data_IF_332033519141
#
_entry.id   IF_332033519141
#
_cell.length_a   1.000
_cell.length_b   1.000
_cell.length_c   1.000
_cell.angle_alpha   90.00
_cell.angle_beta   90.00
_cell.angle_gamma   90.00
#
_symmetry.space_group_name_H-M   'P 1'
#
loop_
_entity.id
_entity.type
_entity.pdbx_description
1 polymer ?
#
# COMPACT_ATOMS: atom_id res chain seq x y z
N UNK A 1 11.43 -8.62 30.02
CA UNK A 1 10.65 -7.57 29.28
C UNK A 1 11.40 -5.90 29.56
N UNK A 2 11.53 -5.88 27.58
CA UNK A 2 12.23 -4.68 27.39
C UNK A 2 11.41 -3.32 28.38
N UNK A 3 12.67 -2.39 28.68
CA UNK A 3 11.65 -1.71 29.61
C UNK A 3 11.36 -0.10 28.41
N UNK A 4 11.37 -0.92 27.37
CA UNK A 4 11.36 0.44 26.31
C UNK A 4 9.64 0.37 25.62
N UNK A 5 9.40 1.50 25.38
CA UNK A 5 8.20 1.49 24.33
C UNK A 5 8.60 1.18 23.24
N UNK A 6 8.10 0.61 22.05
CA UNK A 6 8.25 1.04 20.63
C UNK A 6 7.50 1.99 20.14
N UNK A 7 7.95 2.71 19.47
CA UNK A 7 7.29 3.88 18.60
C UNK A 7 7.03 3.89 17.38
N UNK A 8 6.35 3.15 16.23
CA UNK A 8 6.59 2.82 14.57
C UNK A 8 5.66 3.86 14.30
N UNK A 9 6.08 4.31 12.79
CA UNK A 9 5.24 4.74 11.75
C UNK A 9 5.75 3.95 10.63
N UNK A 10 4.48 3.99 9.45
CA UNK A 10 4.52 3.38 8.46
C UNK A 10 4.63 4.69 7.16
N UNK A 11 5.33 4.17 6.06
CA UNK A 11 5.24 4.55 4.88
C UNK A 11 4.38 3.47 4.04
N UNK A 12 3.88 3.54 3.51
CA UNK A 12 2.78 2.43 2.29
C UNK A 12 2.93 2.91 1.16
N UNK A 13 3.31 2.44 0.04
CA UNK A 13 2.93 3.13 -1.79
C UNK A 13 2.24 1.83 -2.03
N UNK A 14 1.56 2.59 -2.81
CA UNK A 14 0.24 0.99 -3.45
C UNK A 14 0.75 2.16 -5.01
N UNK A 15 0.41 1.23 -6.27
CA UNK A 15 0.70 1.63 -7.39
C UNK A 15 -1.15 1.42 -8.15
N UNK A 16 -1.25 2.56 -8.26
CA UNK A 16 -2.63 2.43 -8.77
C UNK A 16 -3.08 2.00 -10.04
N UNK A 17 -4.12 1.11 -10.47
CA UNK A 17 -4.60 0.29 -11.13
C UNK A 17 -5.22 1.19 -12.11
N UNK A 18 -4.24 2.38 -13.03
CA UNK A 18 -4.58 2.50 -14.09
C UNK A 18 -4.13 2.45 -15.46
N UNK A 19 -4.76 2.44 -16.42
CA UNK A 19 -4.26 1.98 -17.72
C UNK A 19 -3.28 2.68 -18.52
N UNK A 20 -2.69 3.29 -17.97
CA UNK A 20 -1.64 4.44 -18.36
C UNK A 20 -0.96 5.44 -17.40
N UNK A 21 0.38 5.94 -17.51
CA UNK A 21 0.98 6.74 -16.49
C UNK A 21 0.58 7.59 -15.84
N UNK A 22 0.89 8.27 -14.92
CA UNK A 22 0.50 9.38 -14.43
C UNK A 22 0.63 10.48 -14.98
N UNK A 23 1.75 10.90 -16.08
CA UNK A 23 1.49 12.26 -16.45
C UNK A 23 2.09 11.55 -18.23
N UNK A 24 1.61 10.26 -18.70
CA UNK A 24 1.88 10.09 -20.31
C UNK A 24 1.12 9.02 -20.57
N UNK A 25 1.00 8.23 -21.82
CA UNK A 25 -0.34 7.51 -22.00
C UNK A 25 0.71 6.10 -22.38
N UNK A 26 1.89 5.92 -22.05
CA UNK A 26 1.88 4.77 -22.01
C UNK A 26 1.62 3.75 -20.84
N UNK A 27 1.16 2.40 -21.43
CA UNK A 27 0.65 1.55 -20.10
C UNK A 27 1.73 1.65 -19.44
N UNK A 28 0.39 0.87 -18.10
CA UNK A 28 1.40 1.13 -16.75
C UNK A 28 1.14 -0.06 -16.08
N UNK A 29 0.64 -1.11 -17.11
CA UNK A 29 0.57 -2.58 -16.52
C UNK A 29 2.03 -3.30 -15.52
N UNK A 30 2.11 -4.18 -15.23
CA UNK A 30 3.36 -4.57 -14.45
C UNK A 30 3.75 -5.63 -16.00
N UNK A 31 4.83 -5.90 -16.35
CA UNK A 31 5.90 -6.99 -17.57
C UNK A 31 5.80 -5.95 -18.34
N UNK A 32 6.38 -6.74 -19.32
CA UNK A 32 6.23 -6.49 -20.77
C UNK A 32 7.89 -6.74 -21.29
N UNK A 33 8.79 -6.51 -22.11
CA UNK A 33 10.10 -6.56 -22.53
C UNK A 33 10.53 -5.14 -21.99
N UNK A 34 12.09 -5.59 -21.41
CA UNK A 34 12.47 -3.85 -20.76
C UNK A 34 12.74 -2.80 -21.99
N UNK A 35 11.92 -2.04 -21.23
CA UNK A 35 12.20 -0.37 -21.71
C UNK A 35 11.19 -0.27 -23.18
N UNK A 36 10.40 -0.97 -23.18
CA UNK A 36 9.06 -1.28 -24.54
C UNK A 36 8.21 -0.29 -23.80
N UNK A 37 7.93 0.40 -22.96
CA UNK A 37 6.58 1.05 -22.75
C UNK A 37 6.81 2.54 -22.01
N UNK A 38 7.63 2.61 -22.80
CA UNK A 38 8.42 4.73 -22.25
C UNK A 38 8.57 5.57 -23.78
N UNK A 39 7.92 6.69 -23.03
CA UNK A 39 8.10 7.68 -24.17
C UNK A 39 9.21 8.77 -23.85
N UNK A 40 9.08 9.94 -24.40
CA UNK A 40 9.74 10.95 -24.26
C UNK A 40 9.36 11.85 -23.32
N UNK A 41 8.23 11.98 -22.60
CA UNK A 41 7.87 12.55 -21.66
C UNK A 41 8.38 11.57 -20.08
N UNK A 42 7.90 10.18 -19.85
CA UNK A 42 8.11 9.04 -18.55
C UNK A 42 9.58 9.58 -18.54
N UNK A 43 10.61 9.06 -19.98
CA UNK A 43 12.06 9.54 -19.78
C UNK A 43 12.70 10.68 -19.89
N UNK A 44 11.88 11.73 -20.01
CA UNK A 44 12.62 13.31 -19.13
C UNK A 44 12.95 13.82 -20.56
N UNK A 45 12.80 13.66 -22.00
CA UNK A 45 13.49 14.08 -22.86
C UNK A 45 13.40 15.69 -23.14
N UNK A 46 14.16 16.56 -23.65
CA UNK A 46 13.67 17.88 -23.50
C UNK A 46 12.64 18.15 -24.19
N UNK A 47 12.41 19.09 -23.77
CA UNK A 47 10.83 19.81 -24.27
C UNK A 47 9.95 19.07 -24.55
N UNK A 48 9.68 17.95 -23.47
CA UNK A 48 8.17 17.47 -23.31
C UNK A 48 7.66 17.70 -21.88
N UNK A 49 6.22 18.16 -21.97
CA UNK A 49 5.69 18.32 -21.11
C UNK A 49 4.61 17.18 -20.54
N UNK A 50 4.94 17.63 -19.04
CA UNK A 50 3.60 16.04 -18.49
C UNK A 50 2.30 16.65 -18.77
N UNK A 51 1.56 15.43 -18.71
CA UNK A 51 0.53 15.53 -18.73
C UNK A 51 -0.55 14.45 -17.75
N UNK A 52 -1.23 15.50 -16.28
CA UNK A 52 -1.68 14.70 -15.44
C UNK A 52 -2.46 13.83 -15.86
N UNK A 53 -2.82 11.98 -15.58
CA UNK A 53 -4.01 11.66 -15.40
C UNK A 53 -4.92 11.63 -14.77
N UNK A 54 -6.43 12.25 -14.98
CA UNK A 54 -7.17 12.32 -14.08
C UNK A 54 -7.86 10.73 -13.26
N UNK A 55 -7.52 9.54 -13.95
CA UNK A 55 -7.73 8.73 -13.36
C UNK A 55 -7.10 8.02 -11.85
N UNK A 56 -5.67 8.73 -12.10
CA UNK A 56 -4.89 8.54 -10.99
C UNK A 56 -5.67 9.48 -9.76
N UNK A 57 -5.58 10.81 -10.29
CA UNK A 57 -6.63 11.53 -9.23
C UNK A 57 -7.30 11.00 -8.84
N UNK A 58 -8.75 10.83 -9.10
CA UNK A 58 -9.63 9.98 -8.98
C UNK A 58 -9.41 8.90 -7.92
N UNK A 59 -8.55 7.90 -8.52
CA UNK A 59 -8.00 6.48 -7.44
C UNK A 59 -7.36 6.88 -6.70
N UNK A 60 -6.71 8.03 -6.26
CA UNK A 60 -6.04 8.86 -4.97
C UNK A 60 -6.91 9.14 -4.13
N UNK A 61 -8.03 9.75 -4.94
CA UNK A 61 -9.10 10.52 -3.81
C UNK A 61 -9.89 9.62 -3.15
N UNK A 62 -10.39 8.33 -4.03
CA UNK A 62 -10.83 6.77 -4.26
C UNK A 62 -10.37 6.37 -2.34
N UNK A 63 -9.14 5.90 -2.96
CA UNK A 63 -7.98 5.90 -1.21
C UNK A 63 -8.51 6.47 -0.43
N UNK A 64 -8.17 7.87 -0.09
CA UNK A 64 -8.09 8.79 0.66
C UNK A 64 -9.83 8.39 1.76
N UNK A 65 -10.53 8.39 0.78
CA UNK A 65 -11.98 8.13 1.15
C UNK A 65 -12.15 6.72 2.38
N UNK A 66 -11.81 5.82 1.48
CA UNK A 66 -11.48 4.53 1.89
C UNK A 66 -10.79 4.08 3.27
N UNK A 67 -9.44 5.15 3.52
CA UNK A 67 -8.86 5.80 4.77
C UNK A 67 -9.62 6.46 5.39
N UNK A 68 -10.37 7.02 5.50
CA UNK A 68 -10.96 7.77 6.13
C UNK A 68 -10.47 9.22 6.23
N UNK A 69 -10.07 9.47 5.44
CA UNK A 69 -9.14 10.82 5.15
C UNK A 69 -9.88 12.15 4.62
N UNK A 70 -9.92 13.21 5.07
CA UNK A 70 -10.33 14.38 4.40
C UNK A 70 -9.67 14.65 3.01
N UNK A 71 -10.34 15.11 2.04
CA UNK A 71 -9.92 15.47 0.58
C UNK A 71 -9.02 17.06 1.06
N UNK A 72 -8.45 17.56 0.46
CA UNK A 72 -8.02 18.68 0.19
C UNK A 72 -8.31 19.15 -1.13
N UNK A 73 -9.26 20.55 -1.21
CA UNK A 73 -9.91 20.85 -2.51
C UNK A 73 -9.06 21.14 -3.19
N UNK A 74 -7.72 21.79 -3.37
CA UNK A 74 -6.83 22.36 -3.65
C UNK A 74 -5.49 21.66 -3.52
N UNK A 75 -4.58 21.54 -4.34
CA UNK A 75 -3.47 20.54 -4.34
C UNK A 75 -2.88 20.70 -5.42
N UNK A 76 -1.52 20.63 -5.34
CA UNK A 76 -0.24 21.24 -5.88
C UNK A 76 0.67 20.00 -6.14
N UNK A 77 1.53 20.07 -6.94
CA UNK A 77 2.67 19.39 -7.16
C UNK A 77 3.82 19.64 -6.70
N UNK A 78 4.67 19.05 -6.35
CA UNK A 78 6.41 19.46 -6.54
C UNK A 78 7.28 18.47 -6.90
N UNK A 79 8.33 19.00 -7.15
CA UNK A 79 9.69 18.17 -7.91
C UNK A 79 10.49 17.83 -6.82
N UNK A 80 10.44 16.36 -6.19
CA UNK A 80 11.05 16.17 -5.65
C UNK A 80 12.91 16.18 -6.21
N UNK A 81 13.57 16.77 -5.82
CA UNK A 81 15.42 16.50 -6.86
C UNK A 81 15.94 15.61 -6.19
N UNK A 82 16.54 14.41 -6.86
CA UNK A 82 17.43 13.64 -6.40
C UNK A 82 18.11 12.77 -7.61
N UNK A 83 19.10 12.48 -7.75
CA UNK A 83 19.66 11.96 -9.07
C UNK A 83 20.08 10.26 -8.68
N UNK A 84 19.43 9.54 -9.09
CA UNK A 84 19.63 8.11 -9.27
C UNK A 84 18.92 7.61 -11.05
N UNK A 85 20.37 6.72 -11.16
CA UNK A 85 20.05 5.79 -12.50
C UNK A 85 18.33 5.71 -13.07
N UNK A 86 18.15 4.61 -11.54
CA UNK A 86 16.35 4.76 -12.79
C UNK A 86 15.29 5.74 -12.44
N UNK A 87 15.85 7.21 -12.24
CA UNK A 87 15.17 8.20 -12.01
C UNK A 87 15.45 9.18 -13.20
N UNK A 88 14.95 9.30 -14.61
CA UNK A 88 15.90 9.68 -15.90
C UNK A 88 15.56 11.07 -15.86
N UNK A 89 14.51 11.83 -15.64
CA UNK A 89 14.19 12.86 -15.38
C UNK A 89 14.87 13.24 -14.31
N UNK A 90 16.10 13.01 -13.12
CA UNK A 90 16.78 13.54 -12.11
C UNK A 90 16.02 13.96 -11.38
N UNK A 91 14.51 13.96 -11.00
CA UNK A 91 13.51 14.34 -10.14
C UNK A 91 12.31 13.33 -10.15
N UNK A 92 11.30 13.08 -8.91
CA UNK A 92 10.40 13.22 -9.06
C UNK A 92 9.17 13.72 -8.71
N UNK A 93 8.26 13.82 -9.69
CA UNK A 93 7.07 14.96 -9.21
C UNK A 93 6.11 14.01 -8.05
N UNK A 94 6.12 14.65 -7.01
CA UNK A 94 5.31 13.91 -6.09
C UNK A 94 4.57 15.30 -5.60
N UNK A 95 4.21 15.16 -3.95
CA UNK A 95 3.51 16.23 -3.13
C UNK A 95 3.71 17.04 -2.14
N UNK A 96 4.40 17.53 -1.25
CA UNK A 96 4.87 18.11 -0.20
C UNK A 96 4.08 18.47 0.73
N UNK A 97 3.65 19.92 0.41
CA UNK A 97 3.07 21.23 1.61
C UNK A 97 1.67 20.74 1.19
N UNK A 98 1.16 20.26 0.05
CA UNK A 98 -0.59 20.04 -0.54
C UNK A 98 -0.79 18.59 -0.71
N UNK A 99 -0.80 17.80 0.08
CA UNK A 99 -1.43 16.21 -0.56
C UNK A 99 -2.89 16.29 -0.98
N UNK A 100 -3.04 15.25 -1.85
CA UNK A 100 -4.40 15.11 -1.90
C UNK A 100 -5.55 14.96 -0.92
N UNK A 101 -4.83 14.11 0.47
CA UNK A 101 -5.55 13.70 1.43
C UNK A 101 -4.55 14.00 2.59
N UNK A 102 -5.82 13.89 3.65
CA UNK A 102 -4.73 14.68 4.86
C UNK A 102 -6.00 13.79 6.16
N UNK A 103 -5.28 13.76 7.62
CA UNK A 103 -6.05 13.58 8.51
C UNK A 103 -6.66 11.99 8.46
N UNK A 104 -6.32 11.02 7.85
CA UNK A 104 -7.08 10.03 7.70
C UNK A 104 -7.00 8.76 9.16
N UNK A 105 -7.89 7.88 9.38
CA UNK A 105 -7.30 6.96 10.75
C UNK A 105 -8.37 5.87 9.68
N UNK A 106 -7.12 4.82 10.65
CA UNK A 106 -7.56 3.15 10.38
C UNK A 106 -7.62 2.20 11.25
N UNK A 107 -8.61 2.16 11.23
CA UNK A 107 -9.05 1.30 12.98
C UNK A 107 -8.67 -0.41 12.38
N UNK A 108 -7.42 -0.94 13.31
CA UNK A 108 -6.98 -2.49 13.10
C UNK A 108 -7.55 -2.71 14.70
N UNK A 109 -7.40 -4.30 14.00
CA UNK A 109 -7.66 -5.07 15.24
C UNK A 109 -6.81 -6.52 15.80
N UNK A 110 -6.27 -6.37 16.72
CA UNK A 110 -4.72 -7.33 17.22
C UNK A 110 -5.72 -7.83 18.68
N UNK A 111 -5.24 -9.27 18.90
CA UNK A 111 -5.31 -9.88 19.84
C UNK A 111 -7.15 -9.36 20.59
N UNK A 112 -8.39 -9.22 19.53
CA UNK A 112 -9.95 -8.86 20.04
C UNK A 112 -9.60 -7.24 20.73
N UNK A 113 -8.54 -6.62 19.86
CA UNK A 113 -8.26 -4.95 20.62
C UNK A 113 -8.17 -4.54 19.24
N UNK A 114 -9.39 -3.20 19.83
CA UNK A 114 -9.62 -2.18 18.18
C UNK A 114 -8.63 -1.05 18.69
N UNK A 115 -7.71 -0.76 18.14
CA UNK A 115 -7.06 0.57 17.74
C UNK A 115 -7.19 1.56 16.52
N UNK A 116 -6.95 2.36 17.05
CA UNK A 116 -7.04 3.85 15.17
C UNK A 116 -5.60 4.06 15.12
N UNK A 117 -5.28 3.94 14.02
CA UNK A 117 -3.87 4.37 13.46
C UNK A 117 -4.46 5.60 12.53
N UNK A 118 -3.56 6.75 13.24
CA UNK A 118 -3.58 8.12 11.86
C UNK A 118 -3.42 7.62 10.84
N UNK A 119 -3.37 8.38 9.80
CA UNK A 119 -2.89 8.38 8.35
C UNK A 119 -2.48 9.75 8.45
N UNK A 120 -1.04 10.34 8.41
CA UNK A 120 -0.95 11.97 8.53
C UNK A 120 -1.61 12.36 7.18
N UNK A 121 -1.01 11.71 5.59
CA UNK A 121 -1.07 11.98 4.31
C UNK A 121 -1.15 10.70 3.30
N UNK A 122 -1.97 11.17 2.49
CA UNK A 122 -2.21 10.16 0.90
C UNK A 122 -1.52 11.33 -0.06
N UNK A 123 -0.29 11.15 -0.51
CA UNK A 123 0.28 11.70 -2.01
C UNK A 123 -0.08 11.15 -2.65
N UNK A 124 -0.11 11.27 -4.33
CA UNK A 124 0.13 11.37 -5.35
C UNK A 124 1.63 11.46 -6.26
N UNK A 125 2.67 10.17 -6.78
CA UNK A 125 3.66 10.35 -7.38
C UNK A 125 3.79 9.57 -8.59
N UNK A 126 4.66 9.37 -8.96
CA UNK A 126 4.99 8.85 -9.80
C UNK A 126 6.40 7.85 -9.66
N UNK A 127 6.14 6.55 -9.96
CA UNK A 127 7.11 5.34 -9.52
C UNK A 127 8.26 5.56 -10.33
N UNK A 128 9.67 4.79 -9.92
CA UNK A 128 11.09 5.09 -9.96
C UNK A 128 10.91 3.93 -11.37
N UNK A 129 12.12 4.14 -12.35
CA UNK A 129 12.56 2.98 -12.90
C UNK A 129 12.69 1.49 -11.96
N UNK A 130 13.38 0.81 -12.58
CA UNK A 130 14.48 -0.77 -12.26
C UNK A 130 15.13 -0.80 -12.74
N UNK A 131 16.12 -0.81 -11.85
CA UNK A 131 17.64 -1.73 -12.04
C UNK A 131 17.96 -2.95 -11.60
N UNK A 132 18.29 -3.55 -12.87
CA UNK A 132 19.20 -4.63 -12.68
C UNK A 132 20.44 -4.79 -12.83
N UNK A 133 20.65 -5.55 -10.96
CA UNK A 133 22.70 -5.82 -10.94
C UNK A 133 23.09 -6.72 -11.95
N UNK A 134 23.72 -6.60 -12.87
CA UNK A 134 24.52 -7.57 -13.21
C UNK A 134 26.16 -7.84 -12.76
N UNK A 135 26.34 -8.85 -11.65
CA UNK A 135 27.68 -8.56 -10.97
C UNK A 135 28.29 -9.27 -11.69
N UNK A 136 28.25 -10.36 -13.10
CA UNK A 136 29.24 -10.81 -13.69
C UNK A 136 29.77 -9.82 -14.70
N UNK A 137 29.39 -9.31 -15.47
CA UNK A 137 29.15 -7.74 -15.94
C UNK A 137 29.79 -6.67 -15.58
N UNK A 138 29.54 -6.72 -14.23
CA UNK A 138 29.88 -5.07 -13.41
C UNK A 138 28.90 -4.17 -13.60
N UNK A 139 28.22 -4.41 -14.20
CA UNK A 139 27.00 -3.20 -15.09
C UNK A 139 25.82 -3.42 -14.40
N UNK A 140 25.20 -2.32 -14.42
CA UNK A 140 23.60 -2.01 -14.13
C UNK A 140 23.08 -1.70 -15.17
N UNK A 141 21.54 -2.60 -15.66
CA UNK A 141 20.81 -2.36 -16.45
C UNK A 141 19.64 -1.54 -15.76
N UNK A 142 19.35 -0.05 -16.57
CA UNK A 142 18.11 0.79 -16.08
C UNK A 142 16.76 -0.23 -16.99
N UNK A 143 15.91 -0.56 -16.70
CA UNK A 143 14.47 -0.89 -17.09
C UNK A 143 13.36 0.38 -16.78
N UNK A 144 12.84 1.46 -17.55
CA UNK A 144 12.11 2.70 -17.52
C UNK A 144 10.61 2.13 -17.54
N UNK A 145 9.90 0.62 -17.59
CA UNK A 145 8.63 0.57 -18.24
C UNK A 145 8.10 0.72 -16.63
N UNK A 146 8.56 0.40 -15.60
CA UNK A 146 7.96 1.49 -14.43
C UNK A 146 8.29 2.81 -14.53
N UNK A 147 8.67 3.58 -15.10
CA UNK A 147 9.05 4.81 -14.68
C UNK A 147 7.59 5.72 -15.27
N UNK A 148 7.44 6.15 -14.03
CA UNK A 148 5.87 7.22 -14.17
C UNK A 148 4.62 6.07 -13.88
N UNK A 149 4.83 5.44 -13.32
CA UNK A 149 3.43 4.49 -12.89
C UNK A 149 2.60 5.09 -12.15
N UNK A 150 1.42 5.09 -11.75
CA UNK A 150 0.90 6.41 -10.60
C UNK A 150 1.18 5.70 -9.24
N UNK A 151 1.34 5.81 -8.84
CA UNK A 151 1.93 5.66 -6.82
C UNK A 151 1.17 6.41 -5.93
N UNK A 152 0.41 5.93 -4.95
CA UNK A 152 0.15 6.62 -3.92
C UNK A 152 1.14 6.38 -2.78
N UNK A 153 1.51 7.39 -1.94
CA UNK A 153 2.50 7.06 -0.74
C UNK A 153 1.48 7.41 0.50
N UNK A 154 1.06 6.40 1.46
CA UNK A 154 0.26 6.71 2.29
C UNK A 154 1.22 6.78 3.40
N UNK A 155 1.44 7.62 4.18
CA UNK A 155 2.32 7.96 5.70
C UNK A 155 1.24 8.46 6.58
N UNK A 156 1.79 7.38 7.81
CA UNK A 156 0.67 7.20 9.07
C UNK A 156 1.85 8.28 10.19
N UNK A 157 0.80 8.30 11.34
CA UNK A 157 1.55 8.49 12.56
C UNK A 157 2.36 7.88 12.77
N UNK A 158 3.28 7.69 14.02
CA UNK A 158 3.95 7.08 14.55
C UNK A 158 3.03 6.18 16.18
N UNK A 159 1.85 5.79 15.91
CA UNK A 159 0.58 5.63 16.39
C UNK A 159 0.99 4.16 16.99
N UNK A 160 1.89 3.29 16.21
CA UNK A 160 1.90 1.63 16.15
C UNK A 160 2.69 1.28 17.36
N UNK A 161 2.97 0.35 18.02
CA UNK A 161 3.37 0.03 19.08
C UNK A 161 4.05 -1.39 19.14
N UNK A 162 3.58 -2.56 18.22
CA UNK A 162 4.25 -3.47 17.72
C UNK A 162 3.98 -4.24 16.32
N UNK A 163 5.19 -5.59 16.29
CA UNK A 163 5.18 -5.83 14.73
C UNK A 163 3.78 -6.23 14.60
N UNK A 164 2.71 -6.89 15.17
CA UNK A 164 1.41 -7.25 15.14
C UNK A 164 0.54 -6.44 14.54
N UNK A 165 0.59 -5.24 15.28
CA UNK A 165 0.02 -3.89 14.88
C UNK A 165 0.34 -3.13 13.23
N UNK A 166 1.57 -3.65 12.88
CA UNK A 166 2.46 -2.90 12.03
C UNK A 166 1.59 -3.85 10.78
N UNK A 167 1.62 -4.96 10.98
CA UNK A 167 1.28 -5.93 10.16
C UNK A 167 -0.33 -5.81 9.68
N UNK A 168 -1.51 -6.05 10.65
CA UNK A 168 -2.41 -5.80 11.00
C UNK A 168 -2.91 -4.53 10.01
N UNK A 169 -2.16 -3.08 10.24
CA UNK A 169 -2.49 -2.41 9.83
C UNK A 169 -1.82 -2.31 8.18
N UNK A 170 -1.11 -2.70 7.41
CA UNK A 170 -0.95 -3.49 6.36
C UNK A 170 -1.27 -3.78 5.13
N UNK A 171 -2.03 -4.57 6.23
CA UNK A 171 -3.38 -6.17 5.47
C UNK A 171 -4.15 -5.22 5.79
N UNK A 172 -4.82 -4.38 6.56
CA UNK A 172 -6.26 -3.66 6.56
C UNK A 172 -6.42 -2.56 5.26
N UNK A 173 -5.06 -1.51 5.52
CA UNK A 173 -4.65 -0.68 3.95
C UNK A 173 -4.82 -1.51 2.90
N UNK A 174 -4.61 -2.54 2.50
CA UNK A 174 -4.32 -3.63 1.47
C UNK A 174 -5.90 -4.01 1.47
N UNK A 175 -6.55 -4.51 2.19
CA UNK A 175 -8.14 -4.82 1.65
C UNK A 175 -8.95 -3.76 1.64
N UNK A 176 -8.59 -2.52 2.00
CA UNK A 176 -9.22 -1.07 1.88
C UNK A 176 -9.33 -0.96 0.39
N UNK A 177 -7.97 -0.90 -0.20
CA UNK A 177 -6.96 -0.24 -1.82
C UNK A 177 -7.59 -1.00 -2.52
N UNK A 178 -8.31 -2.42 -2.18
CA UNK A 178 -8.71 -3.65 -3.11
C UNK A 178 -10.13 -3.48 -3.35
N UNK A 179 -10.42 -3.05 -2.20
CA UNK A 179 -12.03 -2.87 -2.29
C UNK A 179 -12.80 -1.67 -2.63
N UNK A 180 -11.73 -0.46 -2.82
CA UNK A 180 -11.96 0.86 -3.47
C UNK A 180 -11.81 0.18 -5.16
N UNK A 181 -10.93 -0.70 -5.53
CA UNK A 181 -10.70 -1.36 -6.85
C UNK A 181 -9.62 0.32 -7.32
N UNK A 182 -8.83 0.33 -6.33
CA UNK A 182 -7.53 1.41 -6.92
C UNK A 182 -6.51 1.14 -6.90
N UNK A 183 -6.33 -0.67 -6.65
CA UNK A 183 -5.13 -1.47 -6.23
C UNK A 183 -4.87 -2.39 -6.49
N UNK A 184 -4.13 -3.94 -6.61
CA UNK A 184 -4.34 -4.74 -6.49
C UNK A 184 -3.66 -5.63 -5.25
N UNK A 185 -2.91 -4.38 -4.38
CA UNK A 185 -1.74 -4.72 -3.28
C UNK A 185 -0.98 -5.99 -3.58
N UNK A 186 -0.11 -6.48 -4.67
CA UNK A 186 0.47 -7.59 -4.87
C UNK A 186 2.36 -7.41 -4.37
N UNK A 187 2.19 -7.78 -3.29
CA UNK A 187 3.96 -7.38 -2.61
C UNK A 187 4.77 -8.55 -3.47
N UNK A 188 4.91 -9.34 -3.86
CA UNK A 188 5.41 -9.63 -4.90
C UNK A 188 5.91 -9.23 -5.96
N UNK A 189 4.76 -8.16 -6.80
CA UNK A 189 5.36 -7.94 -7.53
C UNK A 189 5.23 -5.93 -7.59
N UNK A 190 5.65 -6.00 -6.33
CA UNK A 190 5.66 -4.56 -6.14
C UNK A 190 5.14 -3.30 -5.96
N UNK A 191 3.81 -3.75 -6.52
CA UNK A 191 2.59 -3.35 -6.58
C UNK A 191 2.21 -2.85 -5.09
N UNK A 192 2.33 -3.57 -3.87
CA UNK A 192 2.10 -3.06 -2.66
C UNK A 192 3.89 -2.57 -1.63
N UNK A 193 4.00 -2.18 -1.31
CA UNK A 193 5.47 -1.88 -0.92
C UNK A 193 5.33 -1.07 0.89
N UNK A 194 5.87 -1.09 1.90
CA UNK A 194 6.42 -0.58 3.24
C UNK A 194 7.56 -0.50 3.51
N UNK A 195 7.69 0.56 4.02
CA UNK A 195 8.79 1.37 4.58
C UNK A 195 8.51 1.27 5.86
N UNK A 196 9.16 1.24 7.23
CA UNK A 196 8.76 0.79 8.52
C UNK A 196 9.56 2.16 9.29
N UNK A 197 9.34 3.05 9.96
CA UNK A 197 10.26 4.04 10.80
C UNK A 197 9.96 3.48 12.35
N UNK A 198 11.53 3.19 12.56
CA UNK A 198 11.27 2.40 14.27
C UNK A 198 11.99 3.24 14.98
N UNK A 199 11.63 3.65 15.76
CA UNK A 199 12.32 4.10 17.20
C UNK A 199 11.57 3.40 18.53
N UNK A 200 12.41 3.66 19.77
CA UNK A 200 11.97 3.19 21.46
C UNK A 200 12.44 3.86 22.02
N UNK A 201 11.26 4.22 23.20
CA UNK A 201 11.50 5.75 24.11
C UNK A 201 11.28 4.58 25.14
N UNK A 202 12.05 5.09 26.73
CA UNK A 202 11.29 5.02 27.91
C UNK A 202 9.92 5.15 28.25
N UNK A 203 9.35 4.68 29.29
CA UNK A 203 8.36 5.19 29.53
C UNK A 203 7.94 6.23 30.25
N UNK A 204 9.07 6.85 30.89
CA UNK A 204 9.20 8.50 31.23
C UNK A 204 9.60 9.34 30.58
N UNK A 205 10.24 9.06 29.22
CA UNK A 205 10.77 9.97 28.02
C UNK A 205 9.54 10.78 27.77
N UNK A 206 9.48 11.86 27.63
CA UNK A 206 8.42 13.07 26.66
C UNK A 206 8.56 13.10 25.36
N UNK A 207 9.83 12.78 25.25
CA UNK A 207 10.06 13.01 23.47
C UNK A 207 10.39 11.19 22.92
N UNK A 208 9.88 11.23 21.61
CA UNK A 208 10.42 9.96 20.78
C UNK A 208 11.64 9.91 20.98
N UNK A 209 12.48 9.06 20.75
CA UNK A 209 13.78 8.11 20.38
C UNK A 209 14.33 8.59 19.22
N UNK A 210 15.45 8.16 18.56
CA UNK A 210 16.12 8.10 17.53
C UNK A 210 15.52 7.08 16.27
N UNK A 211 14.30 7.53 15.18
CA UNK A 211 13.96 6.86 14.78
C UNK A 211 15.17 6.33 13.65
N UNK A 212 14.82 5.16 12.90
CA UNK A 212 15.62 3.96 11.99
C UNK A 212 14.57 3.86 10.95
N UNK A 213 14.78 4.17 9.76
CA UNK A 213 14.20 3.29 8.43
C UNK A 213 14.36 2.10 8.41
N UNK A 214 13.54 1.25 7.94
CA UNK A 214 13.95 -0.05 7.38
C UNK A 214 12.99 -0.30 5.79
N UNK A 215 14.34 -0.31 5.37
CA UNK A 215 13.77 -0.67 3.72
C UNK A 215 13.94 -2.33 3.24
N UNK A 216 13.15 -2.72 2.04
CA UNK A 216 13.36 -3.85 1.48
C UNK A 216 12.42 -4.92 1.92
N UNK A 217 11.59 -4.40 2.78
CA UNK A 217 10.73 -5.22 3.34
C UNK A 217 9.48 -6.09 2.00
N UNK A 218 9.72 -6.98 1.70
CA UNK A 218 8.82 -7.74 0.25
C UNK A 218 7.38 -8.57 1.03
N UNK A 219 7.29 -8.42 2.44
CA UNK A 219 6.36 -9.65 2.88
C UNK A 219 5.44 -8.88 4.30
N UNK A 220 4.60 -9.06 4.25
CA UNK A 220 4.09 -9.04 5.97
C UNK A 220 4.62 -9.89 7.16
N UNK A 221 5.68 -10.98 6.50
CA UNK A 221 6.63 -11.85 7.64
C UNK A 221 8.17 -10.83 7.60
N UNK A 222 8.26 -10.00 6.88
CA UNK A 222 9.27 -9.63 6.85
C UNK A 222 9.35 -7.95 7.43
N UNK A 223 8.18 -7.57 6.87
CA UNK A 223 7.46 -6.12 8.25
C UNK A 223 7.86 -6.48 9.51
N UNK A 224 7.62 -7.76 9.92
CA UNK A 224 7.25 -7.88 11.59
C UNK A 224 8.67 -8.36 11.97
N UNK A 225 9.58 -8.82 10.82
CA UNK A 225 10.99 -9.60 11.35
C UNK A 225 11.74 -8.45 11.47
N UNK A 226 11.69 -7.28 10.67
CA UNK A 226 12.21 -6.27 10.74
C UNK A 226 12.29 -5.23 12.01
N UNK A 227 10.81 -4.94 12.54
CA UNK A 227 10.56 -4.49 13.77
C UNK A 227 10.57 -5.08 14.57
N UNK A 228 10.74 -6.29 15.02
CA UNK A 228 11.26 -7.05 16.37
C UNK A 228 13.16 -6.99 16.13
N UNK A 229 13.59 -6.96 15.17
CA UNK A 229 14.70 -6.93 15.16
C UNK A 229 15.81 -5.70 15.27
N UNK A 230 14.82 -4.56 14.95
CA UNK A 230 15.21 -2.74 15.38
C UNK A 230 15.02 -2.98 16.94
N UNK A 231 13.87 -3.16 17.58
CA UNK A 231 13.58 -2.98 18.97
C UNK A 231 14.63 -3.48 19.42
N UNK A 232 14.96 -4.87 19.02
CA UNK A 232 16.03 -5.49 19.99
C UNK A 232 17.51 -4.85 19.83
N UNK A 233 17.82 -4.35 18.53
CA UNK A 233 19.12 -3.87 18.12
C UNK A 233 19.28 -2.43 19.04
N UNK A 234 18.11 -1.53 19.02
CA UNK A 234 18.01 -0.62 19.77
C UNK A 234 17.94 -0.64 20.88
N UNK A 235 17.10 -1.25 21.74
CA UNK A 235 17.06 -1.65 23.28
C UNK A 235 18.73 -1.44 23.40
N UNK A 236 19.45 -3.05 23.04
CA UNK A 236 20.40 -3.21 23.37
C UNK A 236 21.67 -2.09 23.28
N UNK A 237 21.81 -1.41 22.23
CA UNK A 237 22.47 -0.07 22.69
C UNK A 237 22.56 0.61 23.20
N UNK A 238 21.03 1.30 23.92
CA UNK A 238 20.74 1.46 24.64
C UNK A 238 21.25 1.48 26.07
N UNK A 239 21.07 0.03 26.20
CA UNK A 239 21.56 -0.85 28.01
C UNK A 239 22.58 -0.51 27.84
N UNK A 240 23.33 -0.51 26.68
CA UNK A 240 25.20 -0.20 26.79
C UNK A 240 25.69 1.32 27.32
N UNK A 241 24.69 2.19 27.41
CA UNK A 241 24.73 3.28 27.14
C UNK A 241 25.47 4.28 25.69
N UNK A 242 25.07 3.45 24.88
CA UNK A 242 25.46 3.97 23.40
C UNK A 242 24.22 4.55 22.71
N UNK A 243 24.17 5.49 21.84
CA UNK A 243 23.38 6.19 21.09
C UNK A 243 22.87 5.43 19.72
N UNK A 244 21.24 5.41 19.80
CA UNK A 244 20.86 5.45 18.50
C UNK A 244 21.13 6.20 16.83
N UNK A 245 21.68 5.80 15.95
CA UNK A 245 22.09 6.49 14.95
C UNK A 245 20.76 6.71 14.12
N UNK A 246 20.15 7.91 13.65
CA UNK A 246 19.79 7.83 12.28
C UNK A 246 19.76 7.75 11.37
N UNK A 247 19.54 6.66 10.88
CA UNK A 247 19.64 5.87 9.59
C UNK A 247 19.15 5.67 8.47
N UNK A 248 18.76 5.15 7.50
CA UNK A 248 18.10 4.08 6.70
C UNK A 248 19.11 2.81 6.68
N UNK A 249 18.37 1.95 6.72
CA UNK A 249 18.82 0.42 7.19
C UNK A 249 18.46 -0.83 5.66
N UNK A 250 18.62 -1.53 5.49
CA UNK A 250 18.41 -2.59 4.60
C UNK A 250 18.03 -4.04 5.02
N UNK A 251 16.44 -4.39 4.87
CA UNK A 251 16.28 -6.00 5.42
C UNK A 251 17.09 -6.79 4.88
N UNK A 252 17.40 -7.56 5.57
CA UNK A 252 18.12 -8.84 4.64
C UNK A 252 17.41 -10.10 5.45
N UNK A 253 16.51 -10.81 4.74
CA UNK A 253 15.01 -11.55 4.90
C UNK A 253 15.77 -12.90 5.77
N UNK A 254 16.78 -13.46 4.18
CA UNK A 254 17.51 -15.07 4.81
C UNK A 254 18.42 -14.66 5.70
N UNK A 255 19.28 -13.52 6.62
CA UNK A 255 19.38 -13.26 7.28
C UNK A 255 18.77 -13.18 9.24
N UNK A 256 17.74 -12.34 8.79
CA UNK A 256 16.66 -11.79 9.59
C UNK A 256 17.22 -10.44 10.61
N UNK A 257 17.93 -9.73 9.71
CA UNK A 257 19.00 -8.89 10.19
C UNK A 257 19.03 -7.49 9.18
N UNK A 258 19.30 -6.09 9.91
CA UNK A 258 18.92 -4.90 9.25
C UNK A 258 20.64 -4.52 8.89
N UNK A 259 20.52 -4.16 7.91
CA UNK A 259 22.61 -3.27 7.65
C UNK A 259 22.21 -2.08 7.36
N UNK A 260 22.91 -1.58 7.91
CA UNK A 260 23.27 0.35 7.56
C UNK A 260 23.48 0.53 6.08
N UNK A 261 22.60 1.54 5.58
CA UNK A 261 22.88 1.70 4.11
C UNK A 261 23.39 2.73 3.89
N UNK A 262 23.15 4.40 4.66
CA UNK A 262 23.29 5.06 4.91
C UNK A 262 22.91 6.17 6.05
N UNK A 263 23.70 7.00 6.48
CA UNK A 263 23.45 8.31 7.89
C UNK A 263 23.07 9.28 7.73
N UNK A 264 22.10 9.86 8.33
CA UNK A 264 21.63 11.35 7.82
C UNK A 264 22.90 12.25 7.36
N UNK A 265 23.87 11.80 7.59
CA UNK A 265 24.83 12.87 7.02
C UNK A 265 24.96 12.56 5.67
N UNK A 266 24.93 11.79 4.86
CA UNK A 266 24.26 11.37 3.67
C UNK A 266 22.78 11.48 3.08
N UNK A 267 22.13 12.01 3.78
CA UNK A 267 21.02 12.41 3.47
C UNK A 267 20.49 13.48 2.63
N UNK A 268 20.08 13.10 1.26
CA UNK A 268 19.89 14.51 -0.11
C UNK A 268 19.07 15.22 0.46
N UNK A 269 19.54 16.40 0.43
CA UNK A 269 18.14 17.95 0.62
C UNK A 269 17.52 17.48 -0.61
N UNK A 270 16.50 17.03 -1.14
CA UNK A 270 15.41 16.88 -1.99
C UNK A 270 15.00 17.98 -2.76
N UNK A 271 15.67 19.71 -2.33
CA UNK A 271 15.06 20.83 -2.76
C UNK A 271 13.44 20.92 -3.20
N UNK A 272 12.99 20.57 -2.51
CA UNK A 272 11.21 20.78 -3.38
C UNK A 272 11.12 21.88 -3.69
N UNK A 273 10.45 21.97 -4.52
CA UNK A 273 9.93 23.20 -5.73
C UNK A 273 9.55 22.85 -6.32
N UNK A 274 7.29 23.69 -6.65
CA UNK A 274 6.33 23.25 -7.12
C UNK A 274 6.61 23.14 -8.67
N UNK A 275 5.75 22.04 -9.13
CA UNK A 275 5.98 21.45 -10.58
C UNK A 275 5.82 22.73 -11.71
N UNK A 276 6.25 23.48 -12.16
CA UNK A 276 5.91 24.14 -12.91
C UNK A 276 5.10 23.78 -14.12
N UNK A 277 5.02 22.42 -14.82
CA UNK A 277 4.05 22.30 -15.72
C UNK A 277 2.87 21.40 -15.95
N UNK A 278 2.51 21.24 -14.29
CA UNK A 278 1.36 20.80 -14.34
C UNK A 278 0.58 21.50 -13.17
N UNK A 279 -0.70 22.23 -13.64
CA UNK A 279 -1.62 22.62 -13.15
C UNK A 279 -2.11 22.16 -12.01
N UNK A 280 -2.24 23.04 -10.70
CA UNK A 280 -3.36 22.75 -9.35
C UNK A 280 -4.34 21.63 -10.20
N UNK A 281 -4.59 20.52 -8.62
CA UNK A 281 -5.45 20.35 -9.14
C UNK A 281 -7.06 21.26 -8.07
N UNK A 282 -7.82 20.97 -8.63
CA UNK A 282 -8.74 21.92 -7.88
C UNK A 282 -10.60 20.47 -7.93
N UNK A 283 -10.83 20.63 -6.36
CA UNK A 283 -12.41 20.19 -6.71
C UNK A 283 -13.14 20.48 -6.07
N UNK A 284 -14.66 20.82 -6.37
CA UNK A 284 -15.41 21.28 -6.02
C UNK A 284 -16.57 20.06 -4.95
N UNK A 285 -17.13 20.68 -4.17
CA UNK A 285 -18.06 19.29 -3.32
C UNK A 285 -18.86 18.23 -4.38
N UNK A 286 -19.43 18.79 -5.46
CA UNK A 286 -19.79 17.73 -6.37
C UNK A 286 -19.25 16.86 -6.81
N UNK A 287 -17.64 17.20 -7.35
CA UNK A 287 -17.06 16.35 -8.18
C UNK A 287 -16.63 15.55 -6.82
N UNK A 288 -16.15 15.64 -5.31
CA UNK A 288 -15.96 14.88 -4.52
C UNK A 288 -17.02 13.88 -4.27
N UNK A 289 -18.33 14.40 -4.07
CA UNK A 289 -19.51 13.78 -3.86
C UNK A 289 -19.75 12.48 -4.98
N UNK A 290 -19.64 12.74 -6.11
CA UNK A 290 -19.21 11.93 -7.45
C UNK A 290 -18.54 10.83 -7.31
N UNK A 291 -17.24 11.68 -7.08
CA UNK A 291 -16.15 9.93 -6.71
C UNK A 291 -16.59 8.98 -5.79
N UNK A 292 -17.35 9.79 -4.17
CA UNK A 292 -17.62 9.32 -3.24
C UNK A 292 -18.63 8.20 -3.88
N UNK A 293 -19.58 8.42 -4.72
CA UNK A 293 -20.53 7.86 -4.63
C UNK A 293 -20.54 6.42 -6.32
N UNK A 294 -19.20 6.81 -6.34
CA UNK A 294 -18.34 5.27 -7.20
C UNK A 294 -17.66 4.55 -6.58
N UNK A 295 -17.71 4.56 -5.21
CA UNK A 295 -16.79 3.92 -4.07
C UNK A 295 -17.95 2.57 -4.31
N UNK A 296 -16.94 1.31 -4.27
CA UNK A 296 -18.07 0.07 -3.73
C UNK A 296 -18.07 -0.14 -2.21
N UNK A 297 -19.42 -0.66 -2.03
CA UNK A 297 -19.35 -1.01 -0.52
C UNK A 297 -18.52 -1.60 -0.11
N UNK A 298 -17.95 -1.06 1.06
CA UNK A 298 -16.35 -1.26 1.55
C UNK A 298 -16.48 -2.68 2.72
N UNK A 299 -15.82 -3.31 2.93
CA UNK A 299 -15.19 -4.43 3.92
C UNK A 299 -16.47 -3.93 5.49
N UNK A 300 -16.25 -3.05 5.81
CA UNK A 300 -17.31 -2.71 7.23
C UNK A 300 -18.90 -2.85 6.92
N UNK A 301 -19.23 -2.15 5.87
CA UNK A 301 -20.87 -2.30 5.11
C UNK A 301 -21.01 -3.90 4.90
N UNK A 302 -20.21 -4.41 4.04
CA UNK A 302 -20.76 -5.86 3.57
C UNK A 302 -20.58 -6.29 4.77
N UNK A 303 -19.58 -6.56 6.01
CA UNK A 303 -19.46 -7.59 7.27
C UNK A 303 -20.81 -6.77 8.16
N UNK A 304 -21.35 -5.64 7.96
CA UNK A 304 -22.45 -5.47 8.75
C UNK A 304 -23.64 -5.92 8.04
N UNK A 305 -23.71 -6.54 6.30
CA UNK A 305 -25.01 -6.35 5.74
C UNK A 305 -25.14 -7.83 5.88
N UNK A 306 -23.80 -8.81 5.86
CA UNK A 306 -23.46 -9.99 6.28
C UNK A 306 -24.21 -10.58 7.82
N UNK A 307 -23.85 -9.79 8.65
CA UNK A 307 -24.59 -10.43 9.72
C UNK A 307 -25.64 -9.80 10.00
N UNK A 308 -25.98 -8.94 9.92
CA UNK A 308 -27.69 -8.27 10.48
C UNK A 308 -28.69 -8.74 9.32
N UNK A 309 -28.34 -8.98 8.07
CA UNK A 309 -29.62 -9.05 6.75
C UNK A 309 -29.23 -10.39 6.66
N UNK A 310 -28.09 -11.56 6.47
CA UNK A 310 -28.21 -12.71 5.91
C UNK A 310 -28.09 -13.78 7.12
N UNK A 311 -27.87 -12.77 8.74
CA UNK A 311 -27.88 -13.74 9.47
C UNK A 311 -26.68 -14.54 9.83
N UNK A 312 -25.43 -14.37 9.43
CA UNK A 312 -24.12 -15.30 9.21
C UNK A 312 -23.80 -14.71 10.40
N UNK A 313 -22.56 -15.68 11.06
CA UNK A 313 -21.61 -15.60 12.23
C UNK A 313 -21.05 -14.60 11.83
N UNK A 314 -20.93 -13.71 13.17
CA UNK A 314 -19.46 -12.67 12.79
C UNK A 314 -18.03 -13.30 12.19
N UNK A 315 -17.69 -14.32 12.55
CA UNK A 315 -16.31 -14.91 11.95
C UNK A 315 -16.54 -15.31 10.97
N UNK A 316 -17.93 -16.30 10.01
CA UNK A 316 -17.90 -16.62 8.64
C UNK A 316 -17.90 -15.59 8.10
N UNK A 317 -18.95 -14.00 8.17
CA UNK A 317 -18.91 -12.72 7.99
C UNK A 317 -17.74 -12.54 7.60
N UNK A 318 -16.71 -12.33 8.82
CA UNK A 318 -15.21 -11.53 8.51
C UNK A 318 -14.03 -12.59 7.72
N UNK A 319 -14.52 -13.70 7.32
CA UNK A 319 -13.60 -14.77 6.58
C UNK A 319 -13.83 -14.16 4.96
N UNK A 320 -15.27 -14.24 4.74
CA UNK A 320 -15.99 -13.96 3.33
C UNK A 320 -15.27 -12.41 3.21
N UNK A 321 -15.21 -11.36 3.90
CA UNK A 321 -15.34 -10.05 3.69
C UNK A 321 -13.56 -9.72 3.42
N UNK A 322 -12.72 -10.87 4.16
CA UNK A 322 -11.06 -10.30 4.39
C UNK A 322 -10.45 -10.44 2.70
N UNK A 323 -11.37 -11.16 1.80
CA UNK A 323 -11.04 -11.21 0.65
C UNK A 323 -11.59 -10.53 -0.40
N UNK A 324 -11.37 -9.61 -1.34
CA UNK A 324 -12.96 -9.24 -2.07
C UNK A 324 -13.00 -9.87 -3.17
N UNK A 325 -12.59 -11.05 -3.79
CA UNK A 325 -13.01 -11.56 -4.89
C UNK A 325 -14.05 -12.60 -3.90
N UNK A 326 -13.29 -12.92 -2.99
CA UNK A 326 -14.16 -14.11 -1.91
C UNK A 326 -15.91 -13.54 -1.70
N UNK A 327 -15.94 -11.97 -0.97
CA UNK A 327 -16.75 -11.35 -1.01
C UNK A 327 -17.59 -11.29 -2.80
N UNK A 328 -17.02 -10.63 -2.97
CA UNK A 328 -17.89 -10.57 -4.86
C UNK A 328 -18.76 -11.97 -4.93
N UNK A 329 -17.86 -12.76 -4.81
CA UNK A 329 -18.19 -14.08 -5.38
C UNK A 329 -19.37 -14.79 -4.26
N UNK A 330 -19.35 -14.24 -3.35
CA UNK A 330 -20.36 -14.67 -2.30
C UNK A 330 -21.90 -14.08 -2.75
N UNK A 331 -21.60 -12.52 -2.62
CA UNK A 331 -23.10 -11.92 -3.54
C UNK A 331 -23.02 -12.38 -4.59
N UNK A 332 -22.51 -12.51 -5.81
CA UNK A 332 -23.03 -13.40 -6.57
C UNK A 332 -23.63 -14.60 -6.81
N UNK A 333 -23.25 -15.60 -5.69
CA UNK A 333 -23.83 -16.68 -5.65
C UNK A 333 -24.91 -16.67 -5.11
N UNK A 334 -25.48 -16.01 -4.10
CA UNK A 334 -26.60 -15.43 -3.92
C UNK A 334 -27.59 -14.97 -4.91
N UNK A 335 -27.11 -14.59 -5.68
CA UNK A 335 -27.98 -13.66 -6.97
C UNK A 335 -29.15 -15.08 -7.73
N UNK A 336 -27.72 -16.24 -7.13
CA UNK A 336 -28.74 -17.74 -7.78
C UNK A 336 -28.90 -18.64 -7.24
N UNK A 337 -28.72 -18.65 -5.72
CA UNK A 337 -28.91 -19.33 -4.91
C UNK A 337 -28.98 -18.75 -3.42
N UNK A 338 -30.22 -18.08 -3.28
CA UNK A 338 -30.88 -17.22 -2.51
C UNK A 338 -30.92 -17.94 -1.15
N UNK A 339 -29.52 -18.95 -0.12
CA UNK A 339 -29.59 -19.13 1.12
C UNK A 339 -28.17 -18.75 1.81
N UNK A 340 -28.30 -17.49 1.82
CA UNK A 340 -26.89 -17.21 2.51
C UNK A 340 -26.02 -18.42 3.60
N UNK A 341 -26.18 -18.84 4.49
CA UNK A 341 -25.78 -20.03 5.60
C UNK A 341 -25.04 -21.09 4.67
N UNK A 342 -25.50 -21.80 3.68
CA UNK A 342 -25.44 -22.96 2.93
C UNK A 342 -24.57 -22.23 1.58
N UNK A 343 -24.50 -21.21 1.20
CA UNK A 343 -23.24 -20.37 0.38
C UNK A 343 -21.94 -20.33 1.16
N UNK A 344 -22.01 -19.16 2.01
CA UNK A 344 -20.98 -19.01 2.79
C UNK A 344 -20.30 -20.47 3.39
N UNK A 345 -20.92 -21.43 3.94
CA UNK A 345 -20.65 -22.63 4.58
C UNK A 345 -19.48 -23.28 3.27
N UNK A 346 -20.32 -23.38 2.29
CA UNK A 346 -19.69 -23.97 0.74
C UNK A 346 -18.91 -23.33 0.34
N UNK A 347 -18.92 -21.94 0.42
CA UNK A 347 -17.15 -20.83 -0.10
C UNK A 347 -16.28 -21.34 1.36
N UNK A 348 -16.59 -21.12 2.34
CA UNK A 348 -15.61 -21.48 3.89
C UNK A 348 -15.12 -22.43 3.97
N UNK A 349 -15.50 -23.62 4.03
CA UNK A 349 -15.53 -24.63 4.28
C UNK A 349 -14.41 -25.58 3.08
N UNK A 350 -15.35 -25.64 1.71
CA UNK A 350 -14.83 -26.38 0.16
C UNK A 350 -14.27 -25.61 -0.52
N UNK A 351 -14.81 -23.83 -1.18
CA UNK A 351 -13.83 -23.25 -2.22
C UNK A 351 -12.56 -23.08 -1.90
N UNK A 352 -12.75 -22.14 -0.09
CA UNK A 352 -11.29 -21.55 -0.26
C UNK A 352 -10.27 -23.08 0.40
N UNK A 353 -10.84 -24.56 0.55
CA UNK A 353 -9.95 -25.38 1.09
C UNK A 353 -9.04 -26.06 -0.72
N UNK A 354 -9.84 -26.03 -1.62
CA UNK A 354 -9.51 -26.02 -2.83
C UNK A 354 -8.99 -24.76 -3.85
N UNK A 355 -8.84 -23.90 -3.15
CA UNK A 355 -8.29 -22.64 -3.57
C UNK A 355 -7.29 -22.86 -2.66
N UNK A 356 -6.73 -23.11 -1.66
CA UNK A 356 -5.29 -23.23 -0.92
C UNK A 356 -4.73 -23.85 -1.31
N UNK A 357 -5.30 -25.46 -1.43
CA UNK A 357 -4.62 -26.47 -2.38
C UNK A 357 -4.00 -26.36 -3.99
N UNK A 358 -4.14 -25.05 -4.40
CA UNK A 358 -4.25 -24.33 -5.75
C UNK A 358 -4.81 -25.69 -6.63
N UNK A 359 -6.07 -26.41 -6.50
CA UNK A 359 -6.64 -27.31 -7.14
C UNK A 359 -8.24 -26.06 -7.83
N UNK A 360 -8.23 -25.11 -7.72
CA UNK A 360 -9.03 -24.05 -8.19
C UNK A 360 -8.75 -22.70 -8.22
N UNK A 361 -8.81 -21.89 -8.81
CA UNK A 361 -8.71 -20.53 -8.92
C UNK A 361 -9.90 -20.25 -8.70
N UNK A 362 -10.09 -18.59 -8.48
CA UNK A 362 -11.13 -17.90 -8.08
C UNK A 362 -11.71 -17.37 -8.98
N UNK A 363 -10.79 -17.31 -10.01
CA UNK A 363 -11.32 -16.16 -11.27
C UNK A 363 -11.67 -17.25 -12.58
N UNK A 364 -11.55 -18.73 -12.37
CA UNK A 364 -12.22 -19.61 -13.07
C UNK A 364 -13.72 -20.24 -12.01
N UNK A 365 -13.86 -20.08 -10.94
CA UNK A 365 -15.44 -20.58 -10.35
C UNK A 365 -16.38 -19.33 -10.51
N UNK A 366 -16.23 -18.33 -10.84
CA UNK A 366 -17.18 -17.47 -11.63
C UNK A 366 -17.73 -17.77 -12.80
N UNK A 367 -17.19 -18.85 -13.74
CA UNK A 367 -17.95 -19.09 -15.33
C UNK A 367 -18.43 -20.29 -14.78
N UNK A 368 -18.14 -21.03 -13.67
CA UNK A 368 -18.71 -22.57 -13.09
C UNK A 368 -20.11 -22.29 -12.39
N UNK A 369 -19.78 -21.29 -11.74
CA UNK A 369 -22.15 -21.50 -11.43
C UNK A 369 -23.03 -20.85 -12.50
N UNK A 370 -22.75 -20.88 -13.36
CA UNK A 370 -23.89 -21.28 -14.43
C UNK A 370 -24.28 -22.67 -14.77
N UNK A 371 -23.60 -23.59 -13.82
CA UNK A 371 -24.57 -24.85 -13.81
C UNK A 371 -24.23 -25.58 -12.48
N UNK A 372 -25.05 -24.74 -11.90
CA UNK A 372 -25.26 -25.15 -10.18
C UNK A 372 -25.47 -26.38 -10.05
N UNK A 373 -26.48 -27.36 -11.08
CA UNK A 373 -27.05 -28.42 -11.13
C UNK A 373 -26.49 -30.00 -10.65
N UNK A 374 -25.50 -30.15 -11.53
CA UNK A 374 -24.32 -31.09 -11.63
C UNK A 374 -23.76 -31.33 -10.10
N UNK A 375 -23.44 -30.58 -9.41
CA UNK A 375 -22.45 -31.21 -8.14
C UNK A 375 -23.08 -30.61 -6.55
N UNK A 376 -24.31 -30.17 -6.90
CA UNK A 376 -24.91 -30.17 -5.13
C UNK A 376 -26.29 -31.49 -4.89
N UNK A 377 -25.90 -32.51 -5.61
CA UNK A 377 -26.27 -33.67 -5.74
C UNK A 377 -25.32 -34.45 -4.90
N UNK A 378 -24.84 -34.41 -3.56
CA UNK A 378 -24.52 -35.26 -2.87
C UNK A 378 -25.11 -35.26 -1.31
#
# INVERSE_FOLDING_TARGET
MSSYIPVIGLEVHAELLTKSKVFCTCNAEFGGDPNSRCCPVCTGMPGTLPVINQTAVEYAVKAGFALGCDINKFSVFDRKNYFYPDLPKAYQISQLNLPLCINGVVTIEVDGKKKDIRVNRIHLEEDAGKLVHDDFNAVSLADYNRCGVPLIEIVTEPDISSAEEAKAFVEKVSLLLQYAGVCDCKMEQGSLRADVNVSIMRPEDKEFGTRTECKNLNSLKSIGRAIDFEIKRQSRLLDMGKKVIQETRRFNDNRGETTSMRTKEDAHDYRYFPEPDILQVNFTDEMLDEIKAKLPEMPHKRLARYTGEYGLSEVDAKILVNQKRVSDFFDESLKVYNNPKSVANFIIVELLRRVNLGEVSMDLSLIHISEPTRHLRI
#
